data_IF_809689896240
#
_entry.id   IF_809689896240
#
_cell.length_a   1.000
_cell.length_b   1.000
_cell.length_c   1.000
_cell.angle_alpha   90.00
_cell.angle_beta   90.00
_cell.angle_gamma   90.00
#
_symmetry.space_group_name_H-M   'P 1'
#
loop_
_entity.id
_entity.type
_entity.pdbx_description
1 polymer ?
#
# COMPACT_ATOMS: atom_id res chain seq x y z
N UNK A 1 11.63 21.92 6.58
CA UNK A 1 10.77 20.64 6.33
C UNK A 1 11.47 20.05 7.93
N UNK A 2 10.18 19.22 8.96
CA UNK A 2 11.25 18.33 9.64
C UNK A 2 11.15 17.06 8.84
N UNK A 3 12.37 16.19 9.95
CA UNK A 3 13.06 15.31 9.37
C UNK A 3 12.55 14.00 10.29
N UNK A 4 12.84 12.88 10.08
CA UNK A 4 11.62 11.92 10.88
C UNK A 4 12.40 11.70 12.23
N UNK A 5 13.99 11.89 12.91
CA UNK A 5 14.13 12.32 13.46
C UNK A 5 13.72 13.51 14.77
N UNK A 6 13.25 14.28 14.11
CA UNK A 6 12.50 15.62 15.01
C UNK A 6 11.11 14.62 15.13
N UNK A 7 10.26 13.82 14.69
CA UNK A 7 9.06 13.94 15.30
C UNK A 7 9.15 12.70 16.59
N UNK A 8 8.14 13.46 17.47
CA UNK A 8 7.77 13.10 18.53
C UNK A 8 7.12 11.56 18.12
N UNK A 9 8.04 10.63 17.91
CA UNK A 9 7.26 8.85 17.71
C UNK A 9 7.24 8.33 18.88
N UNK A 10 6.26 7.05 19.00
CA UNK A 10 6.19 6.23 20.34
C UNK A 10 6.71 5.01 19.41
N UNK A 11 6.91 4.26 20.55
CA UNK A 11 7.53 2.76 20.17
C UNK A 11 6.64 1.47 19.81
N UNK A 12 5.20 2.13 20.40
CA UNK A 12 3.71 1.26 19.56
C UNK A 12 2.77 2.61 19.78
N UNK A 13 2.03 2.62 18.56
CA UNK A 13 0.05 2.81 18.51
C UNK A 13 -0.50 1.96 18.58
N UNK A 14 -1.87 2.16 19.49
CA UNK A 14 -2.84 1.49 19.24
C UNK A 14 -4.07 1.90 19.24
N UNK A 15 -5.19 1.90 18.76
CA UNK A 15 -6.26 1.93 18.43
C UNK A 15 -7.27 2.56 19.41
N UNK A 16 -6.73 2.06 20.71
CA UNK A 16 -7.42 1.98 22.07
C UNK A 16 -7.07 3.42 22.89
N UNK A 17 -6.37 4.14 22.27
CA UNK A 17 -5.50 5.08 22.86
C UNK A 17 -4.97 6.38 22.38
N UNK A 18 -4.56 6.10 21.01
CA UNK A 18 -4.04 6.42 19.47
C UNK A 18 -4.47 6.82 18.50
N UNK A 19 -4.47 7.78 17.89
CA UNK A 19 -4.69 7.75 16.48
C UNK A 19 -3.66 7.46 15.37
N UNK A 20 -3.51 6.47 14.90
CA UNK A 20 -2.47 5.66 14.05
C UNK A 20 -2.13 6.57 13.26
N UNK A 21 -3.17 6.60 12.44
CA UNK A 21 -3.32 7.59 11.14
C UNK A 21 -2.91 8.77 11.06
N UNK A 22 -3.66 9.32 11.91
CA UNK A 22 -3.10 10.85 12.51
C UNK A 22 -1.71 11.19 13.42
N UNK A 23 -1.34 10.08 14.14
CA UNK A 23 0.13 10.22 14.94
C UNK A 23 0.49 10.04 14.32
N UNK A 24 1.07 8.83 13.76
CA UNK A 24 1.90 8.24 13.36
C UNK A 24 2.20 7.88 11.88
N UNK A 25 1.25 7.77 10.67
CA UNK A 25 1.19 7.14 9.39
C UNK A 25 1.52 8.68 8.36
N UNK A 26 0.76 9.83 8.83
CA UNK A 26 0.70 11.14 8.23
C UNK A 26 1.82 11.54 8.47
N UNK A 27 2.81 12.49 9.97
CA UNK A 27 3.56 12.71 10.34
C UNK A 27 4.67 11.95 9.05
N UNK A 28 4.41 10.50 9.20
CA UNK A 28 5.90 9.89 8.71
C UNK A 28 6.27 9.68 7.31
N UNK A 29 4.90 9.97 6.93
CA UNK A 29 4.68 9.81 4.97
C UNK A 29 4.77 11.88 4.45
N UNK A 30 4.84 12.26 5.41
CA UNK A 30 5.02 13.88 4.90
C UNK A 30 6.22 14.36 5.15
N UNK A 31 6.83 13.58 6.07
CA UNK A 31 8.31 13.75 6.06
C UNK A 31 9.45 12.92 5.54
N UNK A 32 9.10 11.63 4.42
CA UNK A 32 9.95 10.88 4.01
C UNK A 32 9.79 11.36 2.45
N UNK A 33 10.64 10.43 1.85
CA UNK A 33 11.15 10.74 0.38
C UNK A 33 11.13 8.82 -0.05
N UNK A 34 10.76 8.27 0.85
CA UNK A 34 10.81 6.81 0.14
C UNK A 34 9.46 6.50 1.45
N UNK A 35 8.50 5.18 0.99
CA UNK A 35 7.60 4.93 1.54
C UNK A 35 7.63 3.02 1.17
N UNK A 36 7.68 2.40 1.71
CA UNK A 36 7.72 1.08 1.27
C UNK A 36 6.96 0.23 2.05
N UNK A 37 5.86 -0.53 1.59
CA UNK A 37 4.73 -1.19 2.57
C UNK A 37 5.17 -2.63 1.86
N UNK A 38 4.48 -3.50 2.83
CA UNK A 38 3.66 -4.69 2.71
C UNK A 38 2.37 -5.13 3.06
N UNK A 39 1.20 -5.36 2.18
CA UNK A 39 -0.28 -5.68 2.84
C UNK A 39 -0.56 -7.17 2.36
N UNK A 40 -1.12 -7.22 3.26
CA UNK A 40 -2.36 -8.94 3.07
C UNK A 40 -2.86 -8.65 1.08
N UNK A 41 -3.51 -7.65 1.24
CA UNK A 41 -4.29 -7.38 0.15
C UNK A 41 -4.42 -5.68 -0.51
N UNK A 42 -4.61 -5.62 -1.54
CA UNK A 42 -4.86 -4.30 -1.88
C UNK A 42 -5.46 -3.91 -2.82
N UNK A 43 -6.92 -2.62 -2.05
CA UNK A 43 -8.21 -2.51 -2.79
C UNK A 43 -8.31 -0.90 -3.41
N UNK A 44 -9.05 -0.72 -4.12
CA UNK A 44 -9.32 0.82 -4.51
C UNK A 44 -9.55 1.32 -3.26
N UNK A 45 -10.37 1.18 -2.11
CA UNK A 45 -10.32 2.11 -0.57
C UNK A 45 -9.21 2.13 -0.42
N UNK A 46 -7.99 1.44 0.13
CA UNK A 46 -7.25 1.10 0.25
C UNK A 46 -5.89 2.49 -0.06
N UNK A 47 -5.87 2.03 -1.93
CA UNK A 47 -5.20 2.89 -2.80
C UNK A 47 -5.64 4.73 -2.60
N UNK A 48 -7.10 4.73 -2.81
CA UNK A 48 -7.59 6.07 -2.23
C UNK A 48 -7.52 6.90 -1.22
N UNK A 49 -7.19 5.82 -0.24
CA UNK A 49 -6.99 6.57 1.72
C UNK A 49 -5.66 6.69 1.49
N UNK A 50 -4.69 5.77 0.74
CA UNK A 50 -3.22 6.26 0.57
C UNK A 50 -2.94 8.02 0.00
N UNK A 51 -4.01 8.33 -1.37
CA UNK A 51 -3.87 9.00 -1.86
C UNK A 51 -4.55 10.54 -0.81
N UNK A 52 -5.40 10.07 -0.23
CA UNK A 52 -5.70 11.29 1.15
C UNK A 52 -5.07 11.82 1.59
N UNK A 53 -4.25 10.44 2.40
CA UNK A 53 -3.09 11.03 3.27
C UNK A 53 -1.86 12.07 2.42
N UNK A 54 -1.55 11.61 1.33
CA UNK A 54 -1.01 12.27 0.04
C UNK A 54 -0.99 13.78 0.06
N UNK A 55 -2.31 14.40 -0.40
CA UNK A 55 -3.05 15.28 -0.88
C UNK A 55 -2.65 16.52 0.25
N UNK A 56 -1.60 16.12 1.00
CA UNK A 56 -1.00 17.46 1.72
C UNK A 56 0.33 17.65 2.04
N UNK A 57 1.34 16.78 1.15
CA UNK A 57 2.58 16.66 1.31
C UNK A 57 3.08 17.63 -0.14
N UNK A 58 3.59 18.42 0.40
CA UNK A 58 4.08 19.65 -0.87
C UNK A 58 4.93 18.96 -1.83
N UNK A 59 6.14 18.19 -1.41
CA UNK A 59 6.78 17.95 -2.04
C UNK A 59 6.58 16.11 -2.60
N UNK A 60 5.92 16.27 -3.61
CA UNK A 60 5.85 15.76 -4.45
C UNK A 60 6.34 14.59 -5.31
N UNK A 61 7.14 13.96 -4.35
CA UNK A 61 8.70 13.34 -4.80
C UNK A 61 8.87 12.29 -3.87
N UNK A 62 8.12 11.43 -2.94
CA UNK A 62 8.21 10.43 -2.18
C UNK A 62 8.19 9.49 -3.09
N UNK A 63 8.80 8.16 -3.73
CA UNK A 63 8.89 6.80 -3.91
C UNK A 63 7.79 5.68 -3.78
N UNK A 64 7.28 5.67 -3.49
CA UNK A 64 6.20 4.46 -2.76
C UNK A 64 6.16 3.16 -3.44
N UNK A 65 6.47 2.21 -3.05
CA UNK A 65 6.91 0.61 -3.44
C UNK A 65 5.29 -0.10 -2.38
N UNK A 66 5.00 -0.55 -2.75
CA UNK A 66 3.47 -1.92 -2.36
C UNK A 66 3.89 -3.22 -2.93
N UNK A 67 4.03 -4.03 -2.18
CA UNK A 67 3.88 -5.61 -2.23
C UNK A 67 2.46 -5.79 -1.17
N UNK A 68 1.55 -6.54 -2.17
CA UNK A 68 0.45 -7.03 -2.11
C UNK A 68 0.51 -8.60 -2.31
N UNK A 69 -0.85 -9.08 -1.63
CA UNK A 69 -1.32 -10.18 -1.42
C UNK A 69 -1.30 -10.88 -3.18
N UNK A 70 -1.86 -11.58 -3.57
CA UNK A 70 -2.34 -12.19 -4.74
C UNK A 70 -3.64 -12.34 -4.67
N UNK A 71 -4.59 -12.03 -3.47
CA UNK A 71 -6.04 -12.38 -4.00
C UNK A 71 -6.82 -10.88 -3.61
N UNK A 72 -7.85 -10.45 -4.98
CA UNK A 72 -8.62 -9.45 -4.53
C UNK A 72 -10.00 -9.67 -4.93
N UNK A 73 -10.97 -8.78 -4.36
CA UNK A 73 -12.31 -8.67 -5.53
C UNK A 73 -12.27 -8.58 -7.02
N UNK A 74 -13.17 -8.81 -7.49
CA UNK A 74 -13.26 -8.51 -9.01
C UNK A 74 -13.42 -7.22 -9.11
N UNK A 75 -14.28 -6.39 -8.46
CA UNK A 75 -14.29 -5.16 -8.38
C UNK A 75 -13.42 -4.45 -8.16
N UNK A 76 -12.22 -4.84 -7.41
CA UNK A 76 -11.13 -4.40 -7.22
C UNK A 76 -9.84 -4.12 -8.00
N UNK A 77 -10.14 -5.59 -8.46
CA UNK A 77 -8.74 -6.14 -9.58
C UNK A 77 -8.93 -5.00 -10.44
N UNK A 78 -10.36 -5.05 -11.57
CA UNK A 78 -11.05 -5.05 -12.82
C UNK A 78 -10.22 -3.02 -12.06
N UNK A 79 -10.70 -2.40 -11.16
CA UNK A 79 -10.47 -0.63 -11.13
C UNK A 79 -9.04 -0.59 -10.89
N UNK A 80 -8.23 -1.26 -10.08
CA UNK A 80 -6.63 -1.31 -10.16
C UNK A 80 -5.43 -1.58 -11.33
N UNK A 81 -6.21 -2.56 -12.30
CA UNK A 81 -5.33 -2.86 -13.52
C UNK A 81 -5.59 -1.72 -14.29
N UNK A 82 -6.86 -0.96 -14.24
CA UNK A 82 -6.66 0.52 -15.05
C UNK A 82 -6.43 1.77 -14.88
N UNK A 83 -5.71 1.27 -13.20
CA UNK A 83 -4.70 2.63 -13.21
C UNK A 83 -3.30 2.70 -13.47
N UNK A 84 -3.47 1.08 -13.08
CA UNK A 84 -1.91 0.79 -13.33
C UNK A 84 -1.07 0.61 -15.05
N UNK A 85 -2.41 0.11 -16.11
CA UNK A 85 -2.56 -0.02 -17.34
C UNK A 85 -1.55 1.70 -18.23
N UNK A 86 -0.77 1.75 -18.38
CA UNK A 86 -0.38 2.42 -19.25
C UNK A 86 -0.57 2.87 -20.40
N UNK A 87 -0.96 1.59 -20.97
CA UNK A 87 -1.02 1.47 -22.60
C UNK A 87 -2.67 1.70 -23.23
N UNK A 88 -3.48 1.85 -22.17
CA UNK A 88 -4.96 2.45 -22.78
C UNK A 88 -5.37 3.39 -21.78
N UNK A 89 -5.39 4.66 -22.29
CA UNK A 89 -5.96 5.98 -21.76
C UNK A 89 -7.32 6.07 -22.30
N UNK A 90 -7.63 5.51 -23.16
CA UNK A 90 -8.73 5.33 -23.88
C UNK A 90 -10.06 4.27 -24.26
N UNK A 91 -9.78 3.12 -23.01
CA UNK A 91 -10.85 2.22 -22.95
C UNK A 91 -12.18 2.42 -21.91
N UNK A 92 -12.39 3.75 -21.60
CA UNK A 92 -13.29 4.06 -20.44
C UNK A 92 -14.91 3.82 -21.42
N UNK A 93 -15.21 3.88 -23.04
CA UNK A 93 -15.86 3.46 -23.40
C UNK A 93 -16.73 1.91 -23.84
N UNK A 94 -16.02 1.22 -23.00
CA UNK A 94 -16.40 -0.47 -23.68
C UNK A 94 -16.86 -1.27 -22.88
N UNK A 95 -18.02 -1.54 -22.26
CA UNK A 95 -19.00 -2.41 -21.86
C UNK A 95 -19.13 -1.59 -20.48
N UNK A 96 -20.07 -1.15 -19.85
CA UNK A 96 -20.50 -1.28 -18.86
C UNK A 96 -22.37 -1.02 -19.29
N UNK A 97 -23.05 -2.11 -19.34
CA UNK A 97 -24.72 -1.56 -19.33
C UNK A 97 -25.40 -0.54 -18.59
N UNK A 98 -25.95 -0.08 -19.57
CA UNK A 98 -27.30 0.96 -19.10
C UNK A 98 -27.90 1.11 -18.15
N UNK A 99 -27.27 2.19 -17.29
CA UNK A 99 -28.28 2.67 -16.34
C UNK A 99 -27.26 3.60 -15.06
N UNK A 100 -25.68 4.01 -15.42
CA UNK A 100 -24.91 4.63 -14.56
C UNK A 100 -24.53 5.84 -14.58
N UNK A 101 -25.31 7.00 -15.34
CA UNK A 101 -24.88 8.22 -16.10
C UNK A 101 -23.99 9.33 -14.85
N UNK A 102 -25.26 9.34 -13.80
CA UNK A 102 -24.11 10.13 -12.89
C UNK A 102 -22.94 9.79 -11.89
N UNK A 103 -23.37 8.44 -11.58
CA UNK A 103 -22.26 7.93 -10.68
C UNK A 103 -21.00 7.88 -11.36
N UNK A 104 -20.92 7.16 -12.46
CA UNK A 104 -19.59 7.19 -13.38
C UNK A 104 -18.88 8.12 -13.82
N UNK A 105 -19.78 9.54 -13.90
CA UNK A 105 -18.63 11.01 -13.65
C UNK A 105 -17.94 11.04 -12.66
N UNK A 106 -18.96 10.87 -12.02
CA UNK A 106 -18.02 11.01 -10.13
C UNK A 106 -16.63 9.89 -9.72
N UNK A 107 -17.07 8.70 -10.27
CA UNK A 107 -16.35 7.57 -9.93
C UNK A 107 -14.70 7.92 -11.09
N UNK A 108 -15.17 8.87 -12.61
CA UNK A 108 -14.30 9.04 -13.30
C UNK A 108 -12.97 9.93 -12.66
N UNK A 109 -13.82 10.90 -12.01
CA UNK A 109 -12.85 12.44 -11.29
C UNK A 109 -12.34 11.64 -9.95
N UNK A 110 -12.38 10.37 -9.53
CA UNK A 110 -11.99 9.86 -8.36
C UNK A 110 -10.77 9.11 -9.01
N UNK A 111 -11.00 8.46 -9.96
CA UNK A 111 -10.34 7.45 -10.60
C UNK A 111 -8.96 8.63 -10.58
N UNK A 112 -9.39 9.35 -11.86
CA UNK A 112 -8.05 10.54 -12.53
C UNK A 112 -7.19 11.09 -11.41
N UNK A 113 -7.80 11.60 -10.20
CA UNK A 113 -7.30 11.86 -9.03
C UNK A 113 -6.08 10.87 -8.68
N UNK A 114 -6.66 9.39 -8.17
CA UNK A 114 -6.04 8.20 -7.92
C UNK A 114 -4.84 7.94 -8.84
N UNK A 115 -5.20 8.72 -10.05
CA UNK A 115 -4.20 8.19 -11.48
C UNK A 115 -2.86 9.02 -11.33
N UNK A 116 -3.42 10.19 -11.03
CA UNK A 116 -2.24 11.72 -10.97
C UNK A 116 -1.41 11.46 -9.74
N UNK A 117 -1.89 10.70 -8.23
CA UNK A 117 -1.40 10.52 -7.58
C UNK A 117 -0.46 9.37 -7.74
N UNK A 118 -0.87 8.22 -7.94
CA UNK A 118 0.06 7.37 -8.55
C UNK A 118 1.69 7.60 -9.09
N UNK A 119 1.07 8.64 -10.52
CA UNK A 119 2.16 9.23 -11.48
C UNK A 119 2.92 10.15 -10.58
N UNK A 120 2.53 10.96 -9.98
CA UNK A 120 3.17 12.16 -8.99
C UNK A 120 4.39 11.27 -7.83
N UNK A 121 3.74 10.51 -7.03
CA UNK A 121 4.31 9.58 -6.12
C UNK A 121 4.94 8.55 -6.66
N UNK A 122 5.21 8.06 -8.12
CA UNK A 122 6.08 7.18 -8.47
C UNK A 122 5.39 5.87 -8.05
N UNK A 123 4.06 5.38 -7.52
CA UNK A 123 3.99 3.97 -6.92
C UNK A 123 4.09 3.30 -7.89
N UNK A 124 4.94 2.46 -7.24
CA UNK A 124 4.92 1.32 -8.24
C UNK A 124 4.13 0.26 -7.14
N UNK A 125 3.54 -0.99 -7.45
CA UNK A 125 2.56 -2.40 -7.38
C UNK A 125 3.30 -3.44 -7.55
N UNK A 126 3.65 -4.53 -6.56
CA UNK A 126 3.97 -5.69 -6.66
C UNK A 126 3.44 -6.87 -5.77
N UNK A 127 3.00 -7.99 -6.81
CA UNK A 127 2.06 -8.79 -6.18
C UNK A 127 3.19 -10.16 -5.53
N UNK A 128 2.83 -10.64 -4.19
CA UNK A 128 3.32 -11.76 -3.87
C UNK A 128 2.88 -13.12 -3.65
N UNK A 129 2.93 -14.34 -4.47
CA UNK A 129 2.20 -15.51 -4.43
C UNK A 129 3.16 -16.33 -4.16
N UNK A 130 2.77 -16.71 -2.51
CA UNK A 130 3.10 -17.88 -2.25
C UNK A 130 3.24 -19.59 -3.21
N UNK A 131 4.65 -19.82 -2.92
CA UNK A 131 4.89 -20.76 -4.07
C UNK A 131 5.16 -22.20 -3.87
N UNK A 132 4.84 -22.61 -2.35
CA UNK A 132 5.66 -24.30 -1.97
C UNK A 132 4.60 -24.67 -1.19
N UNK A 133 4.46 -25.67 -0.82
CA UNK A 133 4.15 -26.83 -0.05
C UNK A 133 4.77 -26.41 1.36
N UNK A 134 5.55 -25.65 1.36
CA UNK A 134 5.71 -25.11 3.06
C UNK A 134 4.95 -23.71 3.35
N UNK A 135 4.77 -23.12 2.45
CA UNK A 135 3.73 -21.89 2.41
C UNK A 135 2.72 -21.96 1.29
N UNK A 136 1.93 -22.27 2.13
CA UNK A 136 0.62 -22.87 0.74
C UNK A 136 -0.55 -21.90 1.01
N UNK A 137 -0.41 -20.92 2.01
CA UNK A 137 -1.00 -19.96 2.51
C UNK A 137 -1.45 -18.55 1.62
N UNK A 138 -1.72 -17.76 2.81
CA UNK A 138 -1.69 -16.39 2.26
C UNK A 138 -0.97 -15.57 2.22
N UNK A 139 0.03 -14.68 2.03
CA UNK A 139 0.13 -13.33 2.16
C UNK A 139 0.16 -12.89 3.28
N UNK A 140 0.60 -12.12 4.60
CA UNK A 140 -0.18 -11.45 5.37
C UNK A 140 0.52 -10.72 6.09
N UNK A 141 2.68 -10.80 5.21
CA UNK A 141 3.15 -9.78 5.81
C UNK A 141 2.49 -8.44 6.38
N UNK A 142 2.65 -7.61 7.14
CA UNK A 142 2.20 -6.41 7.31
C UNK A 142 3.49 -5.52 8.01
N UNK A 143 4.57 -5.14 7.34
CA UNK A 143 5.45 -4.41 7.72
C UNK A 143 5.17 -2.86 7.07
N UNK A 144 6.14 -1.90 7.17
CA UNK A 144 6.38 -0.70 6.72
C UNK A 144 7.96 0.06 6.50
N UNK A 145 8.12 0.52 5.98
CA UNK A 145 9.86 1.55 6.03
C UNK A 145 9.44 3.13 5.22
N UNK A 146 9.40 4.52 6.44
CA UNK A 146 9.76 5.46 6.08
C UNK A 146 11.25 5.96 5.85
N UNK A 147 11.97 6.11 4.86
CA UNK A 147 13.12 6.95 4.80
C UNK A 147 12.71 7.93 4.41
N UNK A 148 13.48 9.20 4.98
CA UNK A 148 13.50 11.01 4.76
C UNK A 148 15.11 11.25 3.94
N UNK A 149 15.24 12.51 4.12
CA UNK A 149 16.62 12.95 3.72
C UNK A 149 17.37 12.78 3.82
N UNK A 150 17.84 12.46 5.00
CA UNK A 150 19.07 12.43 6.21
C UNK A 150 19.90 10.57 6.28
N UNK A 151 18.50 9.62 5.31
CA UNK A 151 18.79 8.66 5.35
C UNK A 151 18.34 7.91 6.75
N UNK A 152 17.59 9.04 7.66
CA UNK A 152 16.98 8.20 8.93
C UNK A 152 15.78 7.46 8.36
N UNK A 153 15.60 6.24 9.17
CA UNK A 153 14.99 5.26 8.79
C UNK A 153 13.47 5.49 9.94
N UNK A 154 12.39 5.07 9.71
CA UNK A 154 11.28 4.73 10.85
C UNK A 154 10.60 3.38 9.83
N UNK A 155 10.71 2.15 10.63
CA UNK A 155 10.40 0.72 10.33
C UNK A 155 9.07 0.34 10.92
N UNK A 156 8.38 -0.21 10.61
CA UNK A 156 7.01 -0.75 11.53
C UNK A 156 6.43 -2.20 11.59
N UNK A 157 6.04 -3.01 12.25
CA UNK A 157 5.14 -3.79 12.16
C UNK A 157 3.79 -3.72 12.95
N UNK A 158 2.75 -4.19 11.92
CA UNK A 158 1.48 -4.10 12.71
C UNK A 158 0.02 -4.84 11.99
N UNK A 159 -0.65 -4.71 12.45
CA UNK A 159 -2.30 -5.54 12.19
C UNK A 159 -2.76 -4.42 10.75
N UNK A 160 -2.37 -3.13 10.87
CA UNK A 160 -3.12 -2.55 9.75
C UNK A 160 -2.83 -2.32 8.58
N UNK A 161 -4.57 -2.76 7.79
CA UNK A 161 -4.37 -3.25 6.60
C UNK A 161 -5.04 -1.73 5.64
N UNK A 162 -5.24 -0.72 6.52
CA UNK A 162 -6.06 0.66 5.97
C UNK A 162 -5.18 1.37 6.57
N UNK A 163 -4.12 1.88 5.87
CA UNK A 163 -2.78 3.00 6.78
C UNK A 163 -3.38 4.07 6.77
N UNK A 164 -4.02 5.00 6.07
CA UNK A 164 -5.17 6.08 5.35
C UNK A 164 -6.69 6.23 6.17
N UNK A 165 -7.53 5.18 6.38
CA UNK A 165 -8.32 5.35 6.34
C UNK A 165 -8.76 6.20 7.82
N UNK A 166 -9.38 7.34 8.17
CA UNK A 166 -9.98 8.22 9.00
C UNK A 166 -11.44 7.56 9.28
N UNK A 167 -11.90 6.82 8.59
CA UNK A 167 -13.42 6.11 9.31
C UNK A 167 -13.05 4.54 9.11
N UNK A 168 -11.74 4.12 9.57
CA UNK A 168 -11.46 2.46 10.20
C UNK A 168 -11.69 2.47 11.36
N UNK A 169 -12.49 1.90 11.69
CA UNK A 169 -13.10 1.68 13.19
C UNK A 169 -12.29 0.04 13.48
N UNK A 170 -11.26 -0.25 12.60
CA UNK A 170 -10.53 -1.63 13.45
C UNK A 170 -9.82 -1.52 14.41
N UNK A 171 -9.64 -2.35 15.34
CA UNK A 171 -8.75 -2.43 16.07
C UNK A 171 -7.39 -2.69 15.64
N UNK A 172 -6.29 -1.69 15.63
CA UNK A 172 -5.18 -1.87 15.25
C UNK A 172 -4.15 -1.36 16.55
N UNK A 173 -2.94 -2.29 15.82
CA UNK A 173 -1.52 -1.82 16.40
C UNK A 173 -0.57 -2.02 15.49
N UNK A 174 0.56 -0.99 15.87
CA UNK A 174 1.57 -0.64 15.25
C UNK A 174 2.80 -0.79 16.46
N UNK A 175 3.65 -1.69 16.19
CA UNK A 175 5.40 -1.49 16.24
C UNK A 175 6.19 -0.57 15.88
N UNK A 176 6.90 0.65 16.06
CA UNK A 176 7.59 1.17 15.65
C UNK A 176 8.65 0.75 15.75
N UNK A 177 10.10 1.33 14.99
CA UNK A 177 11.34 0.95 15.09
C UNK A 177 12.09 2.00 14.38
N UNK A 178 13.03 2.24 14.72
CA UNK A 178 13.81 4.05 14.59
C UNK A 178 15.26 3.64 14.15
N UNK A 179 15.88 4.00 13.23
CA UNK A 179 17.01 3.54 12.97
C UNK A 179 18.34 4.23 13.50
N UNK A 180 17.57 5.06 14.93
CA UNK A 180 18.87 5.94 15.80
C UNK A 180 18.51 5.20 16.95
N UNK A 181 17.68 4.56 16.95
CA UNK A 181 17.22 3.33 19.06
C UNK A 181 17.11 2.33 18.30
N UNK A 182 16.69 1.40 17.54
CA UNK A 182 16.23 0.61 16.90
C UNK A 182 16.92 -0.28 15.89
N UNK A 183 18.67 0.14 15.33
CA UNK A 183 18.99 0.36 13.71
C UNK A 183 19.36 -1.00 13.59
N UNK A 184 19.36 -2.13 14.07
CA UNK A 184 19.25 -3.67 13.95
C UNK A 184 18.20 -4.29 13.82
N UNK A 185 17.02 -4.08 13.94
CA UNK A 185 15.39 -4.27 13.83
C UNK A 185 15.16 -3.49 12.52
N UNK A 186 15.81 -2.31 12.50
CA UNK A 186 15.58 -1.66 10.96
C UNK A 186 16.31 -2.16 9.89
N UNK A 187 17.62 -2.29 9.80
CA UNK A 187 18.29 -3.29 8.93
C UNK A 187 18.09 -4.62 8.57
N UNK A 188 17.41 -5.15 9.48
CA UNK A 188 16.71 -6.31 9.13
C UNK A 188 15.37 -6.40 8.19
N UNK A 189 14.58 -5.13 9.03
CA UNK A 189 13.33 -4.68 7.99
C UNK A 189 13.53 -4.65 6.30
N UNK A 190 14.63 -3.73 6.45
CA UNK A 190 14.98 -2.78 5.18
C UNK A 190 15.39 -4.42 4.20
N UNK A 191 16.28 -5.18 5.17
CA UNK A 191 16.81 -6.27 3.91
C UNK A 191 15.31 -7.23 3.50
N UNK A 192 14.89 -7.26 4.63
CA UNK A 192 13.49 -8.65 4.12
C UNK A 192 12.95 -7.90 2.99
N UNK A 193 12.43 -6.78 2.95
CA UNK A 193 11.91 -5.90 1.76
C UNK A 193 12.41 -5.75 0.66
N UNK A 194 13.76 -5.39 0.69
CA UNK A 194 14.39 -5.40 -0.23
C UNK A 194 14.67 -6.90 -1.06
N UNK A 195 14.34 -7.79 -0.12
CA UNK A 195 14.64 -9.43 -0.71
C UNK A 195 12.92 -9.89 -1.23
N UNK A 196 12.27 -9.45 -0.58
CA UNK A 196 11.11 -9.24 -1.32
C UNK A 196 10.88 -8.43 -2.46
N UNK A 197 10.84 -7.36 -2.70
CA UNK A 197 11.08 -6.72 -3.34
C UNK A 197 12.01 -7.39 -5.24
N UNK A 198 13.20 -7.81 -4.70
CA UNK A 198 13.62 -8.41 -5.78
C UNK A 198 13.63 -9.76 -6.27
N UNK A 199 12.93 -10.32 -5.78
CA UNK A 199 12.01 -11.41 -5.46
C UNK A 199 13.35 -12.95 -5.35
N UNK A 200 13.53 -12.49 -3.51
CA UNK A 200 14.64 -13.07 -3.08
C UNK A 200 14.81 -13.83 -2.46
N UNK A 201 13.32 -13.35 -1.84
CA UNK A 201 12.89 -14.34 -0.39
C UNK A 201 12.51 -16.16 -0.89
N UNK A 202 12.63 -16.55 -0.31
CA UNK A 202 12.38 -18.08 -0.14
C UNK A 202 10.27 -17.98 0.00
N UNK A 203 9.94 -19.17 -0.90
CA UNK A 203 8.48 -19.68 -1.11
C UNK A 203 8.03 -18.41 -1.09
N UNK A 204 8.47 -17.02 -1.57
CA UNK A 204 7.30 -16.33 -2.24
C UNK A 204 7.57 -15.64 -3.91
N UNK A 205 6.79 -15.85 -4.48
CA UNK A 205 7.12 -15.26 -5.65
C UNK A 205 6.96 -13.63 -6.17
N UNK A 206 7.14 -13.12 -6.48
CA UNK A 206 7.29 -11.37 -6.81
C UNK A 206 7.04 -11.16 -8.26
N UNK A 207 5.70 -10.67 -8.30
CA UNK A 207 5.59 -9.91 -9.64
C UNK A 207 5.45 -8.87 -10.10
N UNK A 208 5.35 -7.97 -10.98
CA UNK A 208 4.86 -6.56 -11.35
C UNK A 208 3.25 -6.94 -11.54
N UNK A 209 2.14 -6.13 -11.05
CA UNK A 209 0.69 -5.99 -10.40
C UNK A 209 0.18 -6.64 -12.33
N UNK A 210 0.60 -5.50 -13.22
CA UNK A 210 0.04 -5.49 -14.68
C UNK A 210 0.34 -6.74 -15.25
N UNK A 211 1.46 -7.24 -15.06
CA UNK A 211 2.47 -8.59 -15.53
C UNK A 211 2.00 -9.80 -15.32
N UNK A 212 1.31 -10.12 -13.77
CA UNK A 212 0.80 -11.07 -12.98
C UNK A 212 -0.62 -10.86 -13.53
N UNK A 213 -1.75 -10.02 -14.26
CA UNK A 213 -2.94 -10.28 -14.52
C UNK A 213 -2.92 -10.75 -15.60
N UNK A 214 -1.91 -9.78 -16.27
CA UNK A 214 -1.93 -10.53 -18.04
C UNK A 214 -1.23 -12.06 -18.01
N UNK A 215 -0.98 -12.29 -17.01
CA UNK A 215 -0.63 -13.99 -16.88
C UNK A 215 -1.79 -14.98 -16.11
N UNK A 216 -2.44 -14.32 -15.83
CA UNK A 216 -3.76 -15.06 -14.92
C UNK A 216 -3.19 -15.66 -13.45
N UNK A 217 -2.14 -15.04 -13.34
CA UNK A 217 -1.10 -15.76 -11.71
C UNK A 217 -2.35 -14.95 -10.53
N UNK A 218 -3.37 -13.96 -10.95
CA UNK A 218 -3.98 -13.32 -9.79
C UNK A 218 -5.28 -14.48 -9.65
N UNK A 219 -5.29 -14.43 -8.31
CA UNK A 219 -6.69 -15.11 -7.43
C UNK A 219 -7.61 -13.63 -6.97
N UNK A 220 -9.21 -13.75 -8.03
CA UNK A 220 -9.93 -13.23 -7.99
C UNK A 220 -11.38 -13.80 -7.85
N UNK A 221 -12.17 -13.26 -6.63
CA UNK A 221 -13.47 -13.63 -7.35
C UNK A 221 -14.62 -12.72 -6.49
N UNK A 222 -15.69 -13.20 -6.47
CA UNK A 222 -17.23 -12.22 -6.11
C UNK A 222 -16.94 -12.41 -4.81
N UNK A 223 -16.92 -13.32 -3.78
CA UNK A 223 -17.14 -13.36 -2.36
C UNK A 223 -16.58 -13.16 -1.38
N UNK A 224 -14.44 -12.82 -1.41
CA UNK A 224 -13.67 -12.94 -0.89
C UNK A 224 -13.37 -10.94 -0.04
N UNK A 225 -15.19 -11.11 0.89
CA UNK A 225 -14.96 -9.99 1.36
C UNK A 225 -16.07 -11.03 2.96
N UNK A 226 -15.43 -11.90 3.35
CA UNK A 226 -16.38 -12.32 4.59
C UNK A 226 -15.49 -12.23 5.73
N UNK A 227 -15.03 -11.05 6.16
CA UNK A 227 -15.02 -10.79 7.39
C UNK A 227 -16.16 -10.16 7.71
N UNK A 228 -17.33 -10.49 7.96
CA UNK A 228 -18.56 -9.14 8.34
C UNK A 228 -18.09 -8.97 10.03
#
# INVERSE_FOLDING_TARGET
MLTLRDLSLKQEYRSDRDDVVSEFFIPCLTNSIQYDRTIEFISVKSLSTLTFGLENIQDHHAKIRLVSGHRFTTSDLNAIVKLFDHRNPSRLNGRLYLDKKISNLIQDNKIRQLKKVIEDFKLEVKVAIPNSEYVDGVFEERMGIFRDTNDDVVAFSGTSNVTFDAENRNFESVDVFTSWDDKSRVDTKIKNFENLWTNKTNYVEIYDLVYAEKKNLLKYTTEWAVYT
#
